data_IF_041524513134
#
_entry.id   IF_041524513134
#
_cell.length_a   1.000
_cell.length_b   1.000
_cell.length_c   1.000
_cell.angle_alpha   90.00
_cell.angle_beta   90.00
_cell.angle_gamma   90.00
#
_symmetry.space_group_name_H-M   'P 1'
#
loop_
_entity.id
_entity.type
_entity.pdbx_description
1 polymer ?
#
# COMPACT_ATOMS: atom_id res chain seq x y z
N UNK A 1 21.66 12.66 -15.30
CA UNK A 1 21.23 12.13 -13.70
C UNK A 1 22.23 11.75 -13.30
N UNK A 2 22.41 11.79 -11.85
CA UNK A 2 24.07 11.51 -11.17
C UNK A 2 23.78 10.14 -11.09
N UNK A 3 24.68 9.22 -10.37
CA UNK A 3 24.99 7.97 -9.61
C UNK A 3 23.79 7.62 -8.67
N UNK A 4 23.42 8.33 -7.68
CA UNK A 4 22.63 7.96 -6.76
C UNK A 4 21.28 8.25 -7.37
N UNK A 5 20.63 8.95 -8.16
CA UNK A 5 19.36 9.15 -9.10
C UNK A 5 19.31 8.30 -9.90
N UNK A 6 20.73 7.47 -10.26
CA UNK A 6 20.14 6.56 -11.24
C UNK A 6 19.81 5.32 -10.67
N UNK A 7 21.08 5.34 -9.56
CA UNK A 7 20.44 4.02 -8.82
C UNK A 7 18.98 3.91 -8.23
N UNK A 8 18.81 4.71 -7.72
CA UNK A 8 17.46 5.41 -6.80
C UNK A 8 16.36 5.00 -8.22
N UNK A 9 16.28 5.73 -9.14
CA UNK A 9 15.36 5.12 -10.48
C UNK A 9 15.32 3.64 -10.67
N UNK A 10 16.26 2.88 -11.35
CA UNK A 10 16.46 1.42 -11.32
C UNK A 10 16.21 0.68 -10.30
N UNK A 11 16.26 1.34 -8.88
CA UNK A 11 16.13 -0.02 -8.13
C UNK A 11 14.35 0.91 -7.83
N UNK A 12 13.94 1.54 -7.67
CA UNK A 12 12.30 2.02 -8.49
C UNK A 12 11.67 0.84 -9.49
N UNK A 13 12.33 0.98 -10.22
CA UNK A 13 11.68 0.52 -11.61
C UNK A 13 11.88 -1.51 -11.47
N UNK A 14 12.82 -1.86 -10.88
CA UNK A 14 12.78 -2.91 -10.03
C UNK A 14 11.81 -3.50 -9.20
N UNK A 15 11.72 -2.95 -8.13
CA UNK A 15 10.70 -2.69 -7.15
C UNK A 15 8.94 -2.83 -7.80
N UNK A 16 8.83 -1.78 -8.74
CA UNK A 16 7.42 -1.38 -9.49
C UNK A 16 6.85 -2.80 -10.25
N UNK A 17 8.89 -3.02 -11.08
CA UNK A 17 7.95 -4.37 -11.83
C UNK A 17 7.84 -5.99 -10.87
N UNK A 18 8.57 -5.75 -9.75
CA UNK A 18 8.23 -6.74 -9.31
C UNK A 18 7.03 -7.04 -8.35
N UNK A 19 5.99 -5.80 -7.98
CA UNK A 19 5.35 -5.81 -7.14
C UNK A 19 3.82 -5.79 -8.80
N UNK A 20 3.85 -5.63 -9.52
CA UNK A 20 2.98 -5.75 -10.69
C UNK A 20 3.44 -7.05 -11.56
N UNK A 21 4.19 -8.16 -11.32
CA UNK A 21 4.41 -9.40 -11.64
C UNK A 21 2.76 -9.62 -11.92
N UNK A 22 2.51 -9.88 -12.99
CA UNK A 22 1.17 -10.44 -13.18
C UNK A 22 0.82 -12.48 -13.74
N UNK A 23 1.47 -13.28 -12.39
CA UNK A 23 1.34 -14.08 -12.81
C UNK A 23 0.14 -14.88 -13.00
N UNK A 24 -1.14 -14.51 -12.95
CA UNK A 24 -2.37 -14.31 -13.66
C UNK A 24 -2.53 -14.55 -15.42
N UNK A 25 -1.55 -13.26 -15.83
CA UNK A 25 -1.51 -13.33 -17.43
C UNK A 25 -3.06 -12.33 -17.95
N UNK A 26 -3.78 -11.42 -17.00
CA UNK A 26 -4.80 -11.17 -17.62
C UNK A 26 -4.21 -9.83 -17.37
N UNK A 27 -3.42 -8.71 -17.43
CA UNK A 27 -3.20 -7.58 -17.21
C UNK A 27 -3.68 -6.38 -16.71
N UNK A 28 -4.62 -6.78 -15.64
CA UNK A 28 -5.24 -5.78 -14.60
C UNK A 28 -4.09 -4.90 -14.38
N UNK A 29 -3.08 -5.09 -13.24
CA UNK A 29 -2.17 -4.54 -12.32
C UNK A 29 -1.56 -3.81 -13.83
N UNK A 30 -1.14 -4.13 -15.34
CA UNK A 30 -0.54 -3.26 -15.92
C UNK A 30 -1.60 -2.39 -16.26
N UNK A 31 -2.95 -2.63 -16.79
CA UNK A 31 -3.81 -1.32 -16.90
C UNK A 31 -3.44 -0.66 -16.10
N UNK A 32 -3.54 -0.71 -14.26
CA UNK A 32 -3.22 0.33 -13.83
C UNK A 32 -2.08 0.75 -13.52
N UNK A 33 -1.24 0.09 -13.04
CA UNK A 33 0.91 0.59 -13.44
C UNK A 33 0.86 1.74 -14.24
N UNK A 34 0.01 1.44 -15.56
CA UNK A 34 0.49 2.32 -16.89
C UNK A 34 -0.02 4.12 -16.44
N UNK A 35 -1.14 3.77 -15.85
CA UNK A 35 -2.06 5.15 -15.38
C UNK A 35 -1.02 6.08 -13.79
N UNK A 36 -1.32 4.77 -13.14
CA UNK A 36 -0.34 5.12 -11.82
C UNK A 36 0.90 6.13 -12.23
N UNK A 37 1.83 5.36 -13.25
CA UNK A 37 3.17 6.08 -13.49
C UNK A 37 2.94 6.93 -14.54
N UNK A 38 1.94 7.27 -15.63
CA UNK A 38 1.74 8.33 -16.01
C UNK A 38 1.57 9.41 -15.05
N UNK A 39 0.49 9.47 -13.91
CA UNK A 39 0.08 10.04 -12.77
C UNK A 39 1.55 10.78 -12.02
N UNK A 40 2.26 9.59 -11.67
CA UNK A 40 3.58 9.77 -10.59
C UNK A 40 4.59 10.60 -11.41
N UNK A 41 5.05 10.09 -12.74
CA UNK A 41 6.02 10.52 -13.34
C UNK A 41 7.39 9.92 -12.99
N UNK A 42 7.40 9.12 -11.95
CA UNK A 42 8.44 8.25 -11.36
C UNK A 42 7.78 7.01 -10.67
N UNK A 43 8.64 6.23 -10.45
CA UNK A 43 8.94 4.91 -9.82
C UNK A 43 7.84 5.19 -8.58
N UNK A 44 6.67 4.37 -8.10
CA UNK A 44 5.75 4.56 -7.80
C UNK A 44 6.43 4.50 -5.95
N UNK A 45 6.94 3.36 -5.84
CA UNK A 45 7.69 2.58 -4.71
C UNK A 45 8.74 3.80 -3.96
N UNK A 46 9.31 4.53 -4.64
CA UNK A 46 10.32 5.65 -4.66
C UNK A 46 10.25 7.10 -4.37
N UNK A 47 8.70 7.16 -5.43
CA UNK A 47 7.95 8.69 -4.41
C UNK A 47 8.20 8.35 -3.22
N UNK A 48 6.95 7.41 -3.11
CA UNK A 48 6.42 7.26 -2.02
C UNK A 48 7.52 7.75 -0.72
N UNK A 49 8.59 6.23 -0.67
CA UNK A 49 9.51 6.14 0.11
C UNK A 49 10.13 7.40 0.15
N UNK A 50 10.35 8.22 -0.49
CA UNK A 50 11.65 9.91 -0.59
C UNK A 50 10.77 10.73 0.15
N UNK A 51 9.33 11.15 -0.04
CA UNK A 51 8.04 11.89 0.68
C UNK A 51 8.12 11.01 2.04
N UNK A 52 8.09 9.85 2.25
CA UNK A 52 7.99 9.65 3.79
C UNK A 52 9.43 9.66 4.82
N UNK A 53 10.38 9.60 4.13
CA UNK A 53 11.84 9.89 4.55
C UNK A 53 12.14 11.45 4.74
N UNK A 54 11.59 12.36 4.04
CA UNK A 54 11.35 13.56 4.05
C UNK A 54 10.57 14.31 5.40
N UNK A 55 9.55 13.53 5.49
CA UNK A 55 8.14 13.75 6.50
C UNK A 55 8.68 13.94 7.74
N UNK A 56 8.96 12.14 7.89
CA UNK A 56 8.49 11.21 9.12
C UNK A 56 9.69 11.63 10.13
N UNK A 57 9.16 12.31 11.41
CA UNK A 57 10.35 12.30 12.41
C UNK A 57 9.93 11.26 14.12
N UNK A 58 11.24 11.04 14.58
CA UNK A 58 11.28 10.54 15.69
C UNK A 58 9.77 11.08 16.33
N UNK A 59 8.84 9.87 17.26
CA UNK A 59 7.45 9.83 17.66
C UNK A 59 6.56 10.54 17.18
N UNK A 60 6.88 10.67 15.67
CA UNK A 60 5.46 11.15 14.98
C UNK A 60 4.41 9.95 15.03
N UNK A 61 3.03 10.77 14.71
CA UNK A 61 2.00 8.92 14.25
C UNK A 61 2.05 9.18 12.42
N UNK A 62 1.82 7.81 12.64
CA UNK A 62 1.39 7.05 10.95
C UNK A 62 0.37 6.55 11.03
N UNK A 63 -1.12 6.79 10.85
CA UNK A 63 -1.84 5.82 10.07
C UNK A 63 -2.09 5.08 9.30
N UNK A 64 -2.28 3.83 9.41
CA UNK A 64 -2.02 3.20 8.77
C UNK A 64 -3.49 2.02 8.80
N UNK A 65 -4.04 2.75 7.19
CA UNK A 65 -5.60 1.85 7.56
C UNK A 65 -5.85 0.81 5.97
N UNK A 66 -6.41 0.22 6.59
CA UNK A 66 -6.42 -1.13 6.02
C UNK A 66 -8.10 -1.78 6.22
N UNK A 67 -7.87 -3.60 5.55
CA UNK A 67 -9.12 -4.36 6.01
C UNK A 67 -9.99 -4.31 4.95
N UNK A 68 -10.75 -5.30 4.20
CA UNK A 68 -11.75 -5.61 3.45
C UNK A 68 -12.71 -6.51 3.80
N UNK A 69 -13.39 -6.82 4.24
CA UNK A 69 -14.69 -7.68 4.31
C UNK A 69 -15.23 -8.46 3.06
N UNK A 70 -15.21 -9.49 3.24
CA UNK A 70 -15.45 -10.05 1.79
C UNK A 70 -16.54 -11.08 1.91
N UNK A 71 -17.33 -11.33 0.87
CA UNK A 71 -18.49 -12.08 0.99
C UNK A 71 -18.26 -13.41 0.49
N UNK A 72 -19.08 -14.67 0.41
CA UNK A 72 -20.26 -14.19 1.16
C UNK A 72 -19.96 -14.68 2.70
N UNK A 73 -18.53 -14.80 2.83
CA UNK A 73 -17.89 -15.15 4.63
C UNK A 73 -18.10 -14.43 5.47
N UNK A 74 -18.29 -12.50 5.46
CA UNK A 74 -17.99 -11.56 6.16
C UNK A 74 -16.86 -11.43 7.08
N UNK A 75 -15.70 -12.13 6.42
CA UNK A 75 -14.28 -11.98 6.98
C UNK A 75 -13.49 -11.15 6.51
N UNK A 76 -12.67 -10.41 7.02
CA UNK A 76 -11.82 -9.46 6.57
C UNK A 76 -10.76 -10.25 5.47
N UNK A 77 -9.77 -9.95 4.30
CA UNK A 77 -9.24 -11.02 3.26
C UNK A 77 -7.68 -10.75 4.06
N UNK A 78 -6.65 -11.86 3.42
CA UNK A 78 -5.46 -11.32 4.10
C UNK A 78 -4.39 -9.78 3.79
N UNK A 79 -5.46 -9.83 1.89
CA UNK A 79 -4.37 -8.68 1.61
C UNK A 79 -4.66 -6.90 2.15
N UNK A 80 -3.54 -6.49 2.41
CA UNK A 80 -3.55 -5.41 2.80
C UNK A 80 -3.31 -5.53 4.45
N UNK A 81 -3.26 -6.58 5.49
CA UNK A 81 -3.47 -6.54 6.69
C UNK A 81 -1.93 -6.83 7.31
N UNK A 82 -1.70 -8.10 6.02
CA UNK A 82 -0.33 -8.75 6.54
C UNK A 82 1.40 -7.63 6.71
N UNK A 83 0.52 -6.63 4.99
CA UNK A 83 1.81 -5.88 5.43
C UNK A 83 1.57 -4.53 5.82
N UNK A 84 0.60 -4.14 6.05
CA UNK A 84 0.00 -3.11 7.09
C UNK A 84 1.15 -3.84 8.31
N UNK A 85 1.20 -4.38 8.93
CA UNK A 85 1.71 -4.66 10.03
C UNK A 85 3.25 -4.78 9.98
N UNK A 86 3.80 -5.32 8.74
CA UNK A 86 4.82 -5.34 8.75
C UNK A 86 5.64 -3.71 8.30
N UNK A 87 5.17 -2.99 7.79
CA UNK A 87 4.94 -1.70 7.30
C UNK A 87 5.08 -1.04 8.68
N UNK A 88 4.41 -1.22 9.87
CA UNK A 88 4.44 -0.78 10.79
C UNK A 88 6.02 -0.92 11.61
N UNK A 89 6.36 -2.36 11.54
CA UNK A 89 7.40 -2.57 11.93
C UNK A 89 9.02 -1.68 11.46
N UNK A 90 8.58 -1.44 10.06
CA UNK A 90 9.86 -1.09 9.31
C UNK A 90 9.56 0.20 9.53
N UNK A 91 8.57 0.95 9.51
CA UNK A 91 8.99 2.34 10.25
C UNK A 91 9.22 2.78 11.19
N UNK A 92 8.67 2.28 11.92
CA UNK A 92 9.43 1.95 13.82
C UNK A 92 11.06 1.57 13.47
N UNK A 93 11.19 1.12 13.08
CA UNK A 93 12.77 0.82 12.82
C UNK A 93 13.35 1.83 12.14
N UNK A 94 12.79 2.38 10.78
CA UNK A 94 13.61 3.52 9.96
C UNK A 94 13.34 4.71 10.99
N UNK A 95 12.40 5.20 11.48
CA UNK A 95 12.02 5.87 11.92
C UNK A 95 11.85 6.49 13.46
N UNK A 96 11.65 5.47 14.49
CA UNK A 96 11.08 5.23 15.81
C UNK A 96 10.14 6.22 15.57
N UNK A 97 8.64 5.53 14.54
CA UNK A 97 7.42 6.50 14.72
C UNK A 97 6.37 6.24 15.64
N UNK A 98 5.57 6.12 15.36
CA UNK A 98 4.16 6.14 16.52
C UNK A 98 2.99 5.56 15.32
N UNK A 99 3.17 4.05 15.09
CA UNK A 99 2.15 3.67 14.28
C UNK A 99 1.25 3.22 14.59
N UNK A 100 -0.08 4.18 14.23
CA UNK A 100 -1.70 3.28 14.87
C UNK A 100 -2.34 2.65 13.46
N UNK A 101 -2.75 1.19 13.15
CA UNK A 101 -3.58 0.41 12.61
C UNK A 101 -5.06 1.24 12.51
N UNK A 102 -5.83 1.17 11.75
CA UNK A 102 -7.13 1.60 11.44
C UNK A 102 -7.79 0.13 10.58
N UNK A 103 -8.32 -0.18 11.29
CA UNK A 103 -9.26 -0.92 10.17
C UNK A 103 -10.32 -1.54 10.80
N UNK A 104 -10.95 -2.63 10.00
CA UNK A 104 -12.70 -2.98 10.97
C UNK A 104 -12.09 -3.97 11.84
N UNK A 105 -13.54 -3.76 12.61
CA UNK A 105 -13.00 -5.50 14.08
C UNK A 105 -12.64 -6.59 13.60
N UNK A 106 -13.19 -7.11 12.20
CA UNK A 106 -13.11 -7.84 11.78
C UNK A 106 -11.34 -8.88 11.70
N UNK A 107 -10.52 -7.49 11.62
CA UNK A 107 -8.84 -7.65 11.62
C UNK A 107 -8.27 -7.61 13.03
N UNK A 108 -9.12 -6.93 13.64
CA UNK A 108 -8.18 -7.00 15.01
C UNK A 108 -7.81 -7.89 16.00
N UNK A 109 -8.27 -8.77 15.72
CA UNK A 109 -7.70 -10.21 16.15
C UNK A 109 -6.09 -10.29 15.48
N UNK A 110 -6.27 -10.12 13.93
CA UNK A 110 -4.85 -10.30 12.71
C UNK A 110 -3.71 -9.57 13.34
N UNK A 111 -4.72 -8.22 13.92
CA UNK A 111 -3.31 -7.11 14.47
C UNK A 111 -2.92 -7.72 15.71
N UNK A 112 -3.33 -7.86 16.57
CA UNK A 112 -2.85 -8.35 17.66
C UNK A 112 -2.19 -9.39 17.50
N UNK A 113 -2.25 -10.63 17.04
CA UNK A 113 -1.37 -11.69 16.85
C UNK A 113 0.15 -11.36 16.04
N UNK A 114 -0.29 -10.90 14.69
CA UNK A 114 0.66 -10.41 13.72
C UNK A 114 1.59 -9.04 14.98
N UNK A 115 1.45 -8.47 15.66
CA UNK A 115 2.02 -7.62 16.19
C UNK A 115 3.29 -8.31 16.60
N UNK A 116 2.84 -9.18 17.36
CA UNK A 116 4.14 -10.09 18.58
C UNK A 116 4.51 -10.95 17.42
N UNK A 117 4.40 -11.49 16.02
CA UNK A 117 5.32 -11.69 15.04
C UNK A 117 6.02 -10.84 14.75
N UNK A 118 5.71 -9.74 14.36
CA UNK A 118 6.91 -8.14 13.94
C UNK A 118 7.34 -7.80 14.76
N UNK A 119 7.13 -8.48 16.11
CA UNK A 119 7.92 -8.04 17.50
C UNK A 119 7.80 -6.25 17.63
N UNK A 120 6.54 -6.41 17.90
CA UNK A 120 6.09 -4.94 18.36
C UNK A 120 5.12 -5.06 19.22
N UNK A 121 5.07 -4.03 20.61
CA UNK A 121 3.91 -4.36 21.60
C UNK A 121 2.65 -3.72 21.05
N UNK A 122 1.32 -4.41 20.70
CA UNK A 122 0.33 -3.38 20.40
C UNK A 122 -0.54 -3.00 21.34
N UNK A 123 -1.17 -1.55 21.86
CA UNK A 123 -2.06 -1.36 22.67
C UNK A 123 -3.35 -0.54 21.72
N UNK A 124 -4.24 -0.56 22.62
CA UNK A 124 -5.61 -0.06 22.22
C UNK A 124 -6.14 1.23 22.14
N UNK A 125 -5.11 2.22 22.69
CA UNK A 125 -5.17 3.84 22.65
C UNK A 125 -3.77 4.76 22.01
N UNK A 126 -4.30 6.03 21.43
CA UNK A 126 -2.97 6.57 20.98
C UNK A 126 -2.28 7.20 22.31
N UNK A 127 -2.81 7.51 22.99
CA UNK A 127 -2.21 7.94 24.87
C UNK A 127 -1.52 7.07 25.18
N UNK A 128 -1.78 5.84 25.14
CA UNK A 128 -0.44 4.93 25.60
C UNK A 128 0.49 4.62 24.69
N UNK A 129 -0.08 4.01 23.08
CA UNK A 129 1.18 4.35 22.06
C UNK A 129 2.50 5.28 22.20
N UNK A 130 1.96 6.36 22.68
CA UNK A 130 2.77 7.67 23.10
C UNK A 130 3.78 7.06 23.92
N UNK A 131 3.36 6.36 25.15
CA UNK A 131 4.10 6.14 26.57
C UNK A 131 5.38 5.08 25.85
N UNK A 132 4.96 4.45 25.11
CA UNK A 132 6.30 3.29 25.25
C UNK A 132 7.10 3.13 24.02
N UNK A 133 8.59 2.45 24.19
CA UNK A 133 9.12 2.44 22.47
C UNK A 133 8.22 0.81 21.73
N UNK A 134 9.26 0.80 20.84
CA UNK A 134 8.97 -0.34 19.95
C UNK A 134 7.36 -0.61 19.67
N UNK A 135 6.44 -0.04 19.59
CA UNK A 135 5.09 -0.79 19.79
C UNK A 135 4.26 0.28 18.36
N UNK A 136 3.00 -0.21 18.28
CA UNK A 136 2.03 0.37 17.52
C UNK A 136 0.38 0.30 18.73
N UNK A 137 -0.27 1.15 17.96
CA UNK A 137 -1.83 1.35 18.73
C UNK A 137 -2.66 0.30 17.18
N UNK A 138 -3.77 -0.01 17.85
CA UNK A 138 -4.90 -0.44 16.88
C UNK A 138 -6.31 0.06 17.48
N UNK A 139 -7.04 0.18 16.08
CA UNK A 139 -7.96 1.22 16.75
C UNK A 139 -9.00 0.99 15.61
N UNK A 140 -10.39 -0.07 15.82
CA UNK A 140 -11.24 -0.60 15.06
C UNK A 140 -12.33 0.87 14.40
N UNK A 141 -12.63 1.15 13.24
CA UNK A 141 -13.45 2.12 12.66
C UNK A 141 -14.53 1.14 12.34
N UNK A 142 -15.37 2.38 12.47
CA UNK A 142 -16.97 1.79 12.74
C UNK A 142 -17.83 1.74 10.50
N UNK A 143 -18.32 0.73 11.09
CA UNK A 143 -18.97 0.71 9.96
C UNK A 143 -20.24 1.14 9.48
N UNK A 144 -20.45 2.07 10.54
CA UNK A 144 -22.72 2.85 11.12
C UNK A 144 -22.07 4.32 10.38
N UNK A 145 -22.27 5.16 9.11
CA UNK A 145 -21.71 5.81 8.69
C UNK A 145 -22.42 7.08 9.62
N UNK A 146 -23.40 7.01 10.81
CA UNK A 146 -23.95 7.94 11.51
C UNK A 146 -23.15 8.22 12.95
N UNK A 147 -21.85 7.82 13.03
CA UNK A 147 -20.76 7.27 13.80
C UNK A 147 -19.44 8.14 13.03
N UNK A 148 -19.54 7.44 11.83
CA UNK A 148 -17.73 7.51 11.31
C UNK A 148 -17.20 8.81 11.65
N UNK A 149 -18.04 10.14 11.27
CA UNK A 149 -17.90 11.76 11.37
C UNK A 149 -17.38 11.84 12.86
N UNK A 150 -17.88 11.58 13.65
CA UNK A 150 -17.31 11.88 15.05
C UNK A 150 -16.17 11.06 15.43
N UNK A 151 -16.28 9.62 15.20
CA UNK A 151 -15.24 8.80 15.48
C UNK A 151 -14.39 9.45 14.72
N UNK A 152 -14.03 9.67 13.28
CA UNK A 152 -12.73 10.37 12.84
C UNK A 152 -12.44 11.85 13.88
N UNK A 153 -13.49 12.70 13.91
CA UNK A 153 -13.30 13.64 15.07
C UNK A 153 -12.24 13.33 15.97
N UNK A 154 -13.03 12.27 17.12
CA UNK A 154 -12.13 11.80 17.42
C UNK A 154 -10.89 10.90 17.67
N UNK A 155 -10.62 10.51 16.59
CA UNK A 155 -9.16 9.88 16.60
C UNK A 155 -8.33 11.04 16.41
N UNK A 156 -8.36 11.84 15.50
CA UNK A 156 -8.02 13.22 15.07
C UNK A 156 -7.43 14.14 16.35
N UNK A 157 -8.52 14.06 17.20
CA UNK A 157 -8.22 15.10 18.34
C UNK A 157 -7.48 14.23 19.83
N UNK A 158 -6.82 12.76 19.49
CA UNK A 158 -6.07 12.30 19.95
C UNK A 158 -4.20 12.70 19.31
N UNK A 159 -4.76 13.10 18.17
CA UNK A 159 -3.41 13.19 17.33
C UNK A 159 -3.42 13.07 16.03
N UNK A 160 -2.71 14.54 15.31
CA UNK A 160 -2.96 14.53 13.94
C UNK A 160 -1.48 13.67 13.45
N UNK A 161 -1.81 12.58 12.53
CA UNK A 161 -0.54 11.81 12.25
C UNK A 161 0.62 13.26 11.10
N UNK A 162 1.68 12.49 10.58
CA UNK A 162 2.76 13.43 9.70
C UNK A 162 2.30 12.39 8.80
N UNK A 163 1.88 11.31 8.64
CA UNK A 163 1.47 10.81 7.41
C UNK A 163 0.17 9.76 7.31
N UNK A 164 -0.34 9.51 6.53
CA UNK A 164 -1.28 8.23 6.61
C UNK A 164 -1.31 7.50 5.20
N UNK A 165 -1.61 5.68 5.67
CA UNK A 165 -1.13 5.25 4.37
C UNK A 165 -2.44 4.16 4.05
N UNK A 166 -3.28 4.02 3.11
CA UNK A 166 -4.16 3.39 2.98
C UNK A 166 -3.61 2.32 2.37
N UNK A 167 -3.64 0.90 2.69
CA UNK A 167 -3.44 -0.60 1.86
C UNK A 167 -4.60 -1.51 2.04
N UNK A 168 -4.75 -2.01 0.95
CA UNK A 168 -5.94 -2.67 1.09
C UNK A 168 -7.13 -2.01 1.58
N UNK A 169 -7.89 -0.78 1.46
CA UNK A 169 -8.95 -0.35 2.20
C UNK A 169 -9.63 0.36 1.31
N UNK A 170 -11.51 -0.58 1.63
CA UNK A 170 -12.24 -0.09 0.57
C UNK A 170 -12.98 1.33 0.84
N UNK A 171 -13.37 2.01 -0.45
CA UNK A 171 -13.88 3.09 -0.11
C UNK A 171 -15.06 3.36 -1.21
N UNK A 172 -16.19 4.25 -0.85
CA UNK A 172 -17.51 4.16 -1.24
C UNK A 172 -16.91 5.43 -2.87
N UNK A 173 -18.22 4.58 -3.77
CA UNK A 173 -17.94 5.35 -5.21
C UNK A 173 -19.01 6.12 -5.59
N UNK A 174 -19.24 6.88 -6.44
CA UNK A 174 -19.49 8.01 -6.47
C UNK A 174 -21.18 8.48 -5.87
N UNK A 175 -21.70 7.32 -5.61
CA UNK A 175 -23.03 6.82 -5.17
C UNK A 175 -23.07 6.62 -3.43
N UNK A 176 -21.80 6.39 -3.05
CA UNK A 176 -21.83 6.26 -1.61
C UNK A 176 -21.92 4.86 -1.18
N UNK A 177 -21.44 3.57 -2.36
CA UNK A 177 -21.47 2.53 -2.60
C UNK A 177 -19.89 1.98 -2.55
N UNK A 178 -20.01 0.54 -1.58
CA UNK A 178 -18.50 0.02 -1.22
C UNK A 178 -19.13 -0.88 -2.46
N UNK A 179 -17.59 -1.66 -3.08
CA UNK A 179 -17.91 -2.66 -3.71
C UNK A 179 -16.87 -4.03 -3.74
N UNK A 180 -17.05 -4.52 -3.96
CA UNK A 180 -15.81 -6.15 -4.41
C UNK A 180 -15.66 -6.02 -5.56
N UNK A 181 -14.73 -6.88 -6.27
CA UNK A 181 -14.12 -6.76 -7.24
C UNK A 181 -14.87 -7.12 -8.59
N UNK A 182 -16.24 -8.03 -7.74
CA UNK A 182 -17.01 -8.10 -9.00
C UNK A 182 -18.29 -7.34 -9.12
N UNK A 183 -18.27 -6.18 -8.22
CA UNK A 183 -18.85 -5.50 -8.51
C UNK A 183 -20.72 -5.15 -7.64
N UNK A 184 -20.00 -6.38 -6.91
CA UNK A 184 -21.34 -6.59 -5.53
C UNK A 184 -21.24 -5.67 -4.56
N UNK A 185 -22.54 -4.76 -4.05
CA UNK A 185 -22.50 -4.06 -2.75
C UNK A 185 -21.84 -4.92 -1.94
N UNK A 186 -20.97 -3.63 -1.10
CA UNK A 186 -20.47 -4.63 0.48
C UNK A 186 -20.25 -3.53 1.35
N UNK A 187 -21.45 -2.60 1.14
CA UNK A 187 -21.39 -1.36 2.27
C UNK A 187 -21.56 -1.39 3.60
N UNK A 188 -22.35 -2.48 4.11
CA UNK A 188 -22.64 -2.80 5.05
C UNK A 188 -21.81 -3.70 5.65
N UNK A 189 -20.54 -4.14 5.20
CA UNK A 189 -19.24 -4.70 5.67
C UNK A 189 -18.22 -3.96 6.11
N UNK A 190 -18.18 -2.71 5.34
CA UNK A 190 -17.09 -2.04 5.18
C UNK A 190 -16.61 -0.85 6.44
N UNK A 191 -15.70 -0.63 6.67
CA UNK A 191 -16.04 0.50 8.00
C UNK A 191 -15.59 1.74 7.18
N UNK A 192 -16.07 2.84 7.27
CA UNK A 192 -16.38 3.98 6.54
C UNK A 192 -14.89 5.31 7.10
N UNK A 193 -14.05 4.47 6.70
CA UNK A 193 -12.35 5.07 6.50
C UNK A 193 -12.26 5.98 5.92
N UNK A 194 -12.84 5.97 4.78
CA UNK A 194 -13.01 7.20 3.74
C UNK A 194 -13.37 8.42 4.34
N UNK A 195 -13.94 8.46 5.20
CA UNK A 195 -14.10 9.80 6.35
C UNK A 195 -13.00 10.27 6.77
N UNK A 196 -12.67 9.40 7.76
CA UNK A 196 -11.00 9.63 8.15
C UNK A 196 -9.86 10.34 7.13
N UNK A 197 -9.50 9.29 6.13
CA UNK A 197 -9.04 9.88 5.17
C UNK A 197 -8.96 10.79 4.61
N UNK A 198 -10.36 11.69 4.29
CA UNK A 198 -10.23 12.53 3.47
C UNK A 198 -10.33 14.36 4.57
N UNK A 199 -10.49 13.66 5.65
CA UNK A 199 -10.63 15.05 6.84
C UNK A 199 -8.92 15.28 7.10
N UNK A 200 -8.24 14.09 7.00
CA UNK A 200 -6.75 13.68 7.09
C UNK A 200 -6.06 14.19 5.81
N UNK A 201 -6.53 14.25 4.25
CA UNK A 201 -5.96 14.58 3.68
C UNK A 201 -6.25 16.44 3.46
N UNK A 202 -7.63 17.16 3.56
CA UNK A 202 -7.77 18.28 3.78
C UNK A 202 -7.32 19.13 4.92
N UNK A 203 -6.53 18.34 5.66
CA UNK A 203 -5.72 18.85 6.84
C UNK A 203 -3.91 18.87 6.60
N UNK A 204 -3.88 18.39 4.89
CA UNK A 204 -2.26 18.53 4.24
C UNK A 204 -1.76 17.46 4.87
N UNK A 205 -2.40 16.66 5.36
CA UNK A 205 -1.83 15.30 6.32
C UNK A 205 -0.96 14.40 4.76
N UNK A 206 0.07 13.77 4.70
CA UNK A 206 0.61 12.81 3.94
C UNK A 206 0.41 11.78 3.63
N UNK A 207 -0.28 11.75 2.17
CA UNK A 207 -1.35 10.44 1.94
C UNK A 207 -0.99 9.92 1.05
N UNK A 208 -0.85 8.45 1.15
CA UNK A 208 -0.25 7.24 0.42
C UNK A 208 -1.54 6.20 0.41
N UNK A 209 -1.60 5.60 -0.84
CA UNK A 209 -2.91 5.01 -1.29
C UNK A 209 -2.37 3.77 -2.02
N UNK A 210 -2.11 2.50 -1.57
CA UNK A 210 -2.05 1.14 -2.16
C UNK A 210 -3.27 0.60 -2.51
N UNK A 211 -3.42 -0.33 -3.73
CA UNK A 211 -4.33 -1.25 -4.17
C UNK A 211 -4.14 -1.68 -5.40
N UNK A 212 -5.16 -2.32 -5.81
CA UNK A 212 -4.65 -3.93 -6.66
C UNK A 212 -5.55 -3.65 -8.06
N UNK A 213 -6.63 -2.74 -7.73
CA UNK A 213 -7.81 -2.75 -8.35
C UNK A 213 -8.73 -1.63 -8.90
N UNK A 214 -9.04 -0.56 -8.01
CA UNK A 214 -9.80 0.61 -8.02
C UNK A 214 -10.77 1.06 -7.56
N UNK A 215 -11.24 0.11 -6.64
CA UNK A 215 -12.49 0.41 -5.54
C UNK A 215 -11.72 0.63 -4.57
N UNK A 216 -10.50 0.84 -4.07
CA UNK A 216 -9.51 1.12 -2.53
C UNK A 216 -9.74 2.23 -2.61
N UNK A 217 -9.67 3.05 -1.44
CA UNK A 217 -9.75 3.95 -1.11
C UNK A 217 -8.09 4.65 -1.81
N UNK A 218 -7.76 5.90 -2.44
CA UNK A 218 -6.85 6.65 -3.16
C UNK A 218 -7.24 6.07 -4.70
N UNK A 219 -7.66 5.17 -4.80
CA UNK A 219 -7.43 4.85 -6.58
C UNK A 219 -8.04 5.77 -7.54
N UNK A 220 -9.35 6.51 -6.54
CA UNK A 220 -9.74 7.55 -8.01
C UNK A 220 -9.16 8.60 -8.09
N UNK A 221 -7.73 8.61 -8.09
CA UNK A 221 -6.63 9.45 -8.32
C UNK A 221 -6.86 9.27 -10.06
N UNK A 222 -6.62 8.09 -10.37
CA UNK A 222 -6.74 7.22 -11.77
C UNK A 222 -7.91 7.39 -12.37
N UNK A 223 -8.98 7.49 -11.63
CA UNK A 223 -10.60 6.98 -11.98
C UNK A 223 -11.36 7.01 -13.49
N UNK A 224 -10.13 8.27 -14.13
CA UNK A 224 -10.79 8.30 -15.83
C UNK A 224 -10.74 6.93 -16.60
N UNK A 225 -9.03 6.53 -16.57
CA UNK A 225 -8.64 5.49 -16.23
C UNK A 225 -9.43 4.02 -16.00
N UNK A 226 -9.91 3.86 -14.99
CA UNK A 226 -10.04 2.83 -14.33
C UNK A 226 -11.89 2.54 -14.74
N UNK A 227 -12.36 4.07 -14.57
CA UNK A 227 -13.66 3.70 -15.77
C UNK A 227 -13.69 3.12 -17.23
N UNK A 228 -12.70 3.79 -17.72
CA UNK A 228 -12.24 3.20 -19.40
C UNK A 228 -12.31 1.81 -19.20
N UNK A 229 -11.30 1.03 -18.52
CA UNK A 229 -10.65 0.22 -18.84
C UNK A 229 -10.52 -1.22 -17.46
N UNK A 230 -11.07 -1.40 -16.80
CA UNK A 230 -11.10 -1.94 -15.24
C UNK A 230 -12.91 -2.05 -15.77
N UNK A 231 -12.78 -3.74 -15.07
CA UNK A 231 -14.39 -4.73 -15.40
C UNK A 231 -14.84 -4.23 -14.33
N UNK A 232 -16.37 -3.53 -14.36
CA UNK A 232 -17.08 -3.42 -13.56
C UNK A 232 -17.05 -1.36 -13.00
N UNK A 233 -15.63 -1.10 -13.38
CA UNK A 233 -15.75 0.21 -12.65
C UNK A 233 -16.17 1.42 -13.19
N UNK A 234 -16.51 1.88 -14.71
CA UNK A 234 -17.50 2.77 -15.21
C UNK A 234 -19.28 2.51 -14.46
N UNK A 235 -19.57 3.86 -14.60
CA UNK A 235 -21.14 3.89 -14.42
C UNK A 235 -21.58 3.04 -14.93
N UNK A 236 -22.95 1.93 -14.20
CA UNK A 236 -23.69 1.17 -15.01
C UNK A 236 -23.12 -0.39 -15.21
N UNK A 237 -21.68 -0.32 -14.46
CA UNK A 237 -21.00 -1.82 -14.96
C UNK A 237 -20.75 -2.41 -13.78
N UNK A 238 -21.16 -1.74 -12.62
CA UNK A 238 -21.38 -2.84 -11.16
C UNK A 238 -22.64 -4.09 -11.56
N UNK A 239 -22.58 -4.83 -10.45
CA UNK A 239 -23.37 -6.10 -10.64
C UNK A 239 -24.28 -5.79 -9.25
N UNK A 240 -24.29 -4.90 -8.67
CA UNK A 240 -25.44 -4.80 -7.17
C UNK A 240 -26.35 -3.38 -7.57
N UNK A 241 -26.21 -3.06 -8.74
CA UNK A 241 -27.81 -2.19 -8.95
C UNK A 241 -27.52 -0.93 -8.97
N UNK A 242 -26.93 -0.49 -8.20
CA UNK A 242 -26.68 1.13 -7.82
C UNK A 242 -26.16 2.20 -8.61
N UNK A 243 -26.15 1.08 -10.22
CA UNK A 243 -25.34 2.28 -11.29
C UNK A 243 -24.27 3.67 -11.40
N UNK A 244 -23.47 3.24 -10.51
CA UNK A 244 -22.62 3.84 -9.65
C UNK A 244 -21.15 3.54 -10.74
N UNK A 245 -21.26 2.10 -10.69
CA UNK A 245 -19.79 1.23 -10.87
C UNK A 245 -18.97 0.81 -9.81
N UNK A 246 -17.58 0.19 -9.96
CA UNK A 246 -16.69 -0.18 -8.69
C UNK A 246 -15.87 1.33 -8.42
N UNK A 247 -15.53 2.14 -9.39
CA UNK A 247 -14.25 2.74 -9.08
C UNK A 247 -14.68 4.05 -7.97
N UNK A 248 -13.42 3.67 -7.22
CA UNK A 248 -13.61 4.77 -5.34
C UNK A 248 -13.92 5.91 -6.22
N UNK A 249 -14.34 6.74 -5.15
CA UNK A 249 -14.14 7.97 -5.10
C UNK A 249 -13.13 9.37 -4.37
N UNK A 250 -12.65 8.52 -3.80
CA UNK A 250 -11.66 9.01 -2.64
C UNK A 250 -10.39 9.09 -3.61
N UNK A 251 -9.49 9.82 -3.46
CA UNK A 251 -8.42 10.52 -4.36
C UNK A 251 -6.94 10.28 -3.04
N UNK A 252 -6.32 10.25 -3.55
CA UNK A 252 -4.67 10.29 -2.94
C UNK A 252 -3.60 10.86 -3.68
N UNK A 253 -2.96 11.76 -3.30
CA UNK A 253 -1.81 12.75 -4.12
C UNK A 253 -0.87 11.72 -4.24
N UNK A 254 -0.10 10.31 -3.57
CA UNK A 254 0.95 9.28 -4.06
C UNK A 254 -0.02 8.01 -3.77
N UNK A 255 -0.07 7.32 -5.00
CA UNK A 255 -0.79 6.05 -5.54
C UNK A 255 0.52 5.29 -5.77
N UNK A 256 0.13 4.07 -4.99
CA UNK A 256 0.83 2.64 -5.39
C UNK A 256 0.25 1.49 -5.85
N UNK A 257 0.21 1.06 -7.38
CA UNK A 257 -0.83 0.29 -7.62
C UNK A 257 -0.01 -1.06 -7.58
N UNK A 258 -0.21 -2.49 -7.45
CA UNK A 258 0.19 -3.62 -7.88
C UNK A 258 -0.74 -4.70 -8.21
N UNK A 259 -0.01 -6.17 -8.49
CA UNK A 259 -0.71 -7.20 -8.46
C UNK A 259 -1.96 -7.43 -7.22
N UNK A 260 -1.08 -7.43 -6.14
CA UNK A 260 -1.70 -7.32 -4.66
C UNK A 260 -0.83 -6.39 -3.82
N UNK A 261 -1.87 -5.62 -3.21
CA UNK A 261 -1.56 -4.13 -2.50
C UNK A 261 -0.67 -4.79 -1.33
N UNK A 262 -0.54 -6.05 -0.95
CA UNK A 262 0.51 -6.28 -0.01
C UNK A 262 1.88 -6.32 -0.68
N UNK A 263 1.76 -6.84 -1.74
CA UNK A 263 3.44 -6.24 -2.89
C UNK A 263 3.82 -4.73 -3.37
N UNK A 264 2.47 -4.37 -3.42
CA UNK A 264 3.18 -2.92 -3.33
C UNK A 264 3.85 -2.44 -2.34
N UNK A 265 3.12 -2.63 -1.20
CA UNK A 265 3.84 -2.45 0.35
C UNK A 265 4.77 -2.70 0.59
N UNK A 266 5.08 -3.86 -0.01
CA UNK A 266 7.10 -4.67 0.39
C UNK A 266 7.67 -3.70 -0.61
N UNK A 267 7.27 -3.08 -1.59
CA UNK A 267 8.21 -2.46 -2.51
C UNK A 267 8.31 -1.00 -1.75
N UNK A 268 7.45 -0.55 -1.14
CA UNK A 268 7.59 1.01 -0.34
C UNK A 268 8.45 0.74 0.69
N UNK A 269 8.51 -0.39 1.52
CA UNK A 269 9.59 -1.31 2.96
C UNK A 269 10.92 -1.11 1.92
N UNK A 270 10.98 -1.91 0.63
CA UNK A 270 12.05 -1.81 0.18
C UNK A 270 12.84 -0.93 -0.43
N UNK A 271 12.07 0.27 -0.61
CA UNK A 271 12.62 1.37 -1.22
C UNK A 271 12.75 2.46 0.12
N UNK A 272 12.47 2.34 1.30
CA UNK A 272 12.55 3.05 2.31
C UNK A 272 14.28 2.07 2.92
N UNK A 273 14.01 1.06 2.94
CA UNK A 273 15.44 0.04 3.45
C UNK A 273 16.92 0.37 2.37
N UNK A 274 16.73 0.73 1.43
CA UNK A 274 16.95 1.23 0.12
C UNK A 274 17.54 2.77 0.66
N UNK A 275 16.60 3.82 1.00
CA UNK A 275 16.78 5.10 0.85
C UNK A 275 17.60 5.20 2.87
N UNK A 276 17.15 4.49 3.60
CA UNK A 276 18.05 4.55 4.67
C UNK A 276 18.96 3.77 5.04
N UNK A 277 19.93 3.12 3.52
CA UNK A 277 20.85 2.01 3.91
C UNK A 277 20.44 1.39 5.09
N UNK A 278 19.62 0.69 5.14
CA UNK A 278 19.55 -0.49 6.44
C UNK A 278 18.45 -1.51 5.51
N UNK A 279 19.39 -2.54 5.71
CA UNK A 279 18.39 -3.95 5.03
C UNK A 279 17.24 -4.58 5.91
N UNK A 280 17.19 -4.32 7.35
CA UNK A 280 16.64 -4.98 8.26
C UNK A 280 15.45 -3.97 8.31
N UNK A 281 15.09 -2.62 7.71
CA UNK A 281 14.11 -2.17 7.78
C UNK A 281 13.32 -3.19 6.41
N UNK A 282 13.57 -3.98 5.62
CA UNK A 282 12.59 -4.84 4.93
C UNK A 282 12.67 -6.36 5.75
N UNK A 283 11.56 -6.68 5.67
CA UNK A 283 11.14 -8.41 6.84
C UNK A 283 12.14 -9.18 5.52
N UNK A 284 12.33 -9.92 6.22
CA UNK A 284 12.90 -11.31 6.00
C UNK A 284 11.46 -12.64 4.91
N UNK A 285 12.02 -13.49 4.32
CA UNK A 285 10.81 -14.08 3.57
C UNK A 285 10.01 -15.43 5.11
N UNK A 286 11.19 -15.50 5.87
CA UNK A 286 10.45 -16.25 7.11
C UNK A 286 9.89 -15.41 8.16
N UNK A 287 10.18 -14.20 8.39
CA UNK A 287 8.89 -13.41 9.06
C UNK A 287 7.96 -12.92 8.18
N UNK A 288 7.78 -13.10 6.59
CA UNK A 288 6.31 -13.39 6.01
C UNK A 288 5.72 -14.23 6.26
N UNK A 289 6.44 -15.65 6.19
CA UNK A 289 5.81 -16.80 6.02
C UNK A 289 4.63 -17.03 7.80
N UNK A 290 6.04 -16.08 8.65
CA UNK A 290 5.09 -16.53 9.96
C UNK A 290 3.94 -15.30 10.01
N UNK A 291 4.12 -14.17 9.10
CA UNK A 291 3.18 -13.34 9.19
C UNK A 291 1.59 -14.24 8.13
N UNK A 292 1.99 -14.49 7.52
CA UNK A 292 0.56 -14.79 6.74
C UNK A 292 -0.09 -16.22 7.25
N UNK A 293 0.97 -17.12 7.86
CA UNK A 293 0.54 -17.97 8.84
C UNK A 293 0.03 -17.56 10.22
N UNK A 294 0.22 -16.74 10.86
CA UNK A 294 -0.54 -16.14 12.01
C UNK A 294 -1.57 -15.29 11.53
N UNK A 295 -1.70 -14.34 10.21
CA UNK A 295 -2.99 -13.99 9.79
C UNK A 295 -3.95 -15.11 9.51
N UNK A 296 -3.63 -16.30 8.60
CA UNK A 296 -4.58 -17.24 8.73
C UNK A 296 -5.58 -17.84 9.82
N UNK A 297 -4.29 -18.02 10.55
CA UNK A 297 -4.84 -17.93 12.20
C UNK A 297 -5.94 -17.60 12.82
N UNK A 298 -5.78 -16.41 12.48
CA UNK A 298 -6.43 -15.58 12.96
C UNK A 298 -7.55 -15.07 12.25
N UNK A 299 -8.05 -15.49 11.54
CA UNK A 299 -9.44 -15.94 10.70
C UNK A 299 -9.09 -15.01 9.66
N UNK A 300 -8.28 -14.76 9.29
CA UNK A 300 -8.03 -13.85 7.32
C UNK A 300 -8.18 -15.11 6.61
N UNK A 301 -8.73 -14.97 5.83
CA UNK A 301 -9.07 -15.83 4.23
C UNK A 301 -8.49 -15.06 3.32
N UNK A 302 -8.38 -16.27 2.16
CA UNK A 302 -7.89 -15.67 1.32
C UNK A 302 -9.03 -14.93 0.17
N UNK A 303 -8.76 -14.85 -0.94
CA UNK A 303 -9.88 -14.01 -1.52
C UNK A 303 -11.44 -15.27 -2.24
N UNK A 304 -10.49 -16.49 -2.06
CA UNK A 304 -11.34 -17.51 -2.33
C UNK A 304 -12.54 -18.30 -0.99
N UNK A 305 -11.95 -17.60 0.16
CA UNK A 305 -12.67 -17.75 1.70
C UNK A 305 -11.59 -18.91 2.55
N UNK A 306 -10.97 -19.56 2.09
CA UNK A 306 -10.12 -20.20 2.51
C UNK A 306 -8.99 -20.22 3.96
N UNK A 307 -8.94 -20.29 5.01
CA UNK A 307 -7.83 -20.06 5.87
C UNK A 307 -7.07 -21.09 5.59
N UNK A 308 -6.15 -20.34 4.71
CA UNK A 308 -4.89 -20.61 4.68
C UNK A 308 -4.25 -19.30 4.29
N UNK A 309 -2.65 -19.65 4.26
CA UNK A 309 -1.56 -18.84 4.22
C UNK A 309 -1.31 -18.37 2.91
N UNK A 310 -2.55 -17.43 2.18
CA UNK A 310 -2.72 -17.33 1.02
C UNK A 310 -2.66 -15.42 0.99
N UNK A 311 -2.60 -14.98 -0.32
CA UNK A 311 -3.23 -13.04 -0.46
C UNK A 311 -3.26 -13.47 -2.00
N UNK A 312 -4.55 -13.09 -2.00
CA UNK A 312 -5.44 -13.08 -3.81
C UNK A 312 -5.15 -14.31 -4.17
N UNK A 313 -5.07 -15.42 -3.60
CA UNK A 313 -4.80 -16.65 -4.04
C UNK A 313 -3.88 -17.54 -4.49
N UNK A 314 -2.51 -16.32 -4.49
CA UNK A 314 -1.23 -16.65 -4.55
C UNK A 314 -0.25 -17.13 -2.78
N UNK A 315 -0.27 -18.44 -2.57
CA UNK A 315 0.61 -19.26 -1.60
C UNK A 315 1.54 -18.99 -0.98
N UNK A 316 2.17 -19.21 0.21
CA UNK A 316 3.41 -18.91 0.55
C UNK A 316 4.59 -18.68 -0.44
N UNK A 317 4.90 -19.87 -1.70
CA UNK A 317 5.39 -19.86 -2.49
C UNK A 317 5.93 -18.76 -3.59
N UNK A 318 4.42 -17.97 -4.06
CA UNK A 318 5.17 -16.80 -4.79
C UNK A 318 5.18 -15.60 -3.39
N UNK A 319 4.39 -15.37 -2.71
CA UNK A 319 4.92 -14.29 -1.86
C UNK A 319 6.18 -14.12 -1.25
N UNK A 320 7.09 -15.17 -0.95
CA UNK A 320 7.95 -15.48 0.41
C UNK A 320 9.03 -15.02 -1.14
N UNK A 321 9.09 -15.50 -2.33
CA UNK A 321 9.63 -15.48 -3.56
C UNK A 321 10.08 -13.82 -4.28
N UNK A 322 8.98 -13.06 -4.08
CA UNK A 322 8.73 -11.67 -4.36
C UNK A 322 9.18 -10.97 -3.43
N UNK A 323 8.90 -10.96 -1.84
CA UNK A 323 10.05 -10.49 -0.72
C UNK A 323 11.26 -10.83 -1.01
N UNK A 324 11.84 -12.00 -1.10
CA UNK A 324 13.49 -12.20 -1.13
C UNK A 324 13.87 -11.77 -3.21
N UNK A 325 13.33 -11.68 -3.44
CA UNK A 325 13.48 -10.75 -4.72
C UNK A 325 13.60 -9.11 -4.72
N UNK A 326 12.71 -8.52 -3.74
CA UNK A 326 13.23 -7.05 -3.55
C UNK A 326 14.34 -6.96 -2.53
N UNK A 327 14.17 -7.71 -1.36
CA UNK A 327 15.79 -7.84 -0.44
C UNK A 327 16.61 -7.99 -1.21
N UNK A 328 17.09 -8.53 -2.40
CA UNK A 328 17.83 -8.86 -3.27
C UNK A 328 18.25 -7.77 -4.05
N UNK A 329 17.17 -7.04 -4.41
CA UNK A 329 17.41 -6.09 -5.24
C UNK A 329 18.40 -5.01 -4.33
N UNK A 330 17.48 -4.56 -3.24
CA UNK A 330 18.24 -3.45 -1.95
C UNK A 330 19.52 -3.44 -1.46
N UNK A 331 20.06 -5.69 -1.30
CA UNK A 331 21.02 -5.71 -0.78
C UNK A 331 22.16 -5.63 -1.55
N UNK A 332 21.86 -5.34 -2.80
CA UNK A 332 22.81 -5.35 -4.04
C UNK A 332 23.47 -4.03 -4.13
N UNK A 333 22.01 -3.29 -4.00
CA UNK A 333 22.28 -1.78 -4.97
C UNK A 333 23.21 -0.97 -3.45
N UNK A 334 22.88 -1.50 -2.14
CA UNK A 334 23.51 -1.11 -1.47
C UNK A 334 25.15 -0.81 -1.06
N UNK A 335 25.79 -2.09 -1.58
CA UNK A 335 26.60 -2.65 -1.15
C UNK A 335 27.59 -2.22 -2.87
N UNK A 336 27.11 -1.68 -3.76
CA UNK A 336 27.38 -1.57 -5.04
C UNK A 336 27.90 -0.08 -5.45
N UNK A 337 27.27 0.60 -4.76
CA UNK A 337 27.91 2.27 -5.39
C UNK A 337 29.36 2.72 -5.41
N UNK A 338 29.96 1.71 -4.12
CA UNK A 338 31.79 1.74 -4.95
C UNK A 338 32.00 1.00 -5.97
N UNK A 339 31.88 -0.43 -5.55
CA UNK A 339 32.86 -1.21 -6.69
C UNK A 339 32.21 -1.59 -8.16
N UNK A 340 30.93 -0.93 -8.45
CA UNK A 340 30.82 -0.57 -10.04
C UNK A 340 30.69 1.19 -10.50
N UNK A 341 31.68 1.52 -9.68
CA UNK A 341 31.87 3.31 -10.14
C UNK A 341 31.80 3.45 -11.52
N UNK A 342 32.97 2.86 -12.58
CA UNK A 342 33.24 2.91 -14.19
C UNK A 342 31.76 2.35 -15.08
N UNK A 343 31.17 1.65 -14.05
CA UNK A 343 29.56 1.16 -14.90
C UNK A 343 28.85 2.30 -15.38
N UNK A 344 29.07 3.04 -13.74
CA UNK A 344 27.94 4.24 -13.73
C UNK A 344 28.37 5.58 -14.14
N UNK A 345 29.65 5.60 -14.22
CA UNK A 345 30.36 7.08 -15.13
C UNK A 345 29.81 6.29 -16.53
N UNK A 346 30.46 5.14 -17.10
CA UNK A 346 29.87 4.71 -18.57
C UNK A 346 28.63 4.80 -18.80
N UNK A 347 27.51 4.09 -18.34
CA UNK A 347 26.11 4.81 -18.46
C UNK A 347 25.11 6.07 -17.98
N UNK A 348 26.05 6.85 -17.55
CA UNK A 348 26.17 8.18 -17.41
C UNK A 348 26.76 9.21 -18.73
N UNK A 349 27.20 8.82 -19.02
CA UNK A 349 28.49 9.50 -19.81
C UNK A 349 27.66 9.18 -21.29
N UNK A 350 27.08 8.05 -21.83
CA UNK A 350 26.38 7.64 -22.64
C UNK A 350 24.50 7.95 -22.96
N UNK A 351 24.35 8.78 -22.25
CA UNK A 351 23.07 9.79 -22.02
C UNK A 351 22.68 9.00 -21.99
N UNK A 352 21.76 7.44 -22.26
CA UNK A 352 20.65 6.98 -22.35
C UNK A 352 19.50 7.10 -21.68
N UNK A 353 19.82 7.69 -20.56
CA UNK A 353 18.64 8.05 -19.19
C UNK A 353 18.48 9.31 -18.90
N UNK A 354 19.22 10.39 -19.98
CA UNK A 354 18.63 11.73 -19.84
C UNK A 354 17.43 12.43 -20.39
N UNK A 355 17.11 11.10 -21.60
CA UNK A 355 16.10 11.39 -22.10
C UNK A 355 14.75 10.43 -21.47
N UNK A 356 14.72 9.95 -20.47
CA UNK A 356 14.06 9.49 -19.69
C UNK A 356 13.61 10.48 -18.33
N UNK A 357 14.19 11.52 -18.69
CA UNK A 357 13.44 12.81 -17.48
C UNK A 357 13.00 13.70 -18.65
N UNK A 358 13.61 14.24 -19.28
CA UNK A 358 12.62 14.87 -20.56
C UNK A 358 10.92 14.00 -20.78
N UNK A 359 11.09 13.04 -20.79
CA UNK A 359 9.85 12.02 -21.22
C UNK A 359 8.97 12.34 -20.14
N UNK A 360 9.20 12.77 -19.01
CA UNK A 360 8.60 12.59 -17.38
C UNK A 360 8.06 13.98 -17.50
N UNK A 361 8.63 14.91 -18.25
CA UNK A 361 8.43 16.29 -18.02
C UNK A 361 7.63 16.56 -19.05
N UNK A 362 7.72 15.92 -20.55
CA UNK A 362 6.60 16.71 -21.25
C UNK A 362 5.55 15.57 -21.45
N UNK A 363 4.47 15.92 -21.43
CA UNK A 363 2.98 15.00 -22.34
C UNK A 363 3.36 13.77 -22.96
N UNK A 364 4.87 13.71 -23.77
CA UNK A 364 4.83 12.78 -24.58
C UNK A 364 4.17 11.32 -24.55
N UNK A 365 3.80 10.64 -24.66
CA UNK A 365 3.51 9.48 -24.75
C UNK A 365 4.47 8.15 -24.86
N UNK A 366 4.69 7.82 -23.78
CA UNK A 366 6.08 6.69 -24.08
C UNK A 366 5.09 5.35 -24.67
N UNK A 367 5.10 6.08 -26.24
CA UNK A 367 5.10 4.65 -27.01
C UNK A 367 6.11 3.73 -26.75
N UNK A 368 6.09 3.18 -26.26
CA UNK A 368 6.43 1.87 -26.06
C UNK A 368 6.46 0.57 -26.85
N UNK A 369 6.50 0.14 -28.12
CA UNK A 369 5.90 -1.16 -28.85
C UNK A 369 4.95 -1.87 -29.48
N UNK A 370 4.41 -1.60 -30.41
CA UNK A 370 3.43 -2.10 -31.32
C UNK A 370 3.81 -3.95 -31.55
#
# INVERSE_FOLDING_TARGET
>A
MNQKELTLFNIGENLDNLMNLDPRGYGVCRILYSASREYTKEPLTTNAAKKLVDTLKEGDLVYIMTGFVLLPFKKAEMDGIVSSILLARSLVKAFNVKPVIICPEENMLAVKNLSAVVGLHCYDSIEELKEYPISMAAISFTKDASKAEQQADDIMSKGLPSAVISIECPGANSVGKYHNAVGLDVTELEAKQDILFTKLQDKGVLNIAIGDLGNEMGMGTIKEHLEEYIPYAAKGRCNCGCNGGIAVATKADNIITATVSDWGCYGLIAAIAYLKKDLEILHTKEMEEEAMVAASRSGMIDMYGWLTPAIDGFGLSMNLSIVNLMRECVSYAIKLEKTCATWFEKVIELGYYDNVIDTMDSNERLVMLK
#
